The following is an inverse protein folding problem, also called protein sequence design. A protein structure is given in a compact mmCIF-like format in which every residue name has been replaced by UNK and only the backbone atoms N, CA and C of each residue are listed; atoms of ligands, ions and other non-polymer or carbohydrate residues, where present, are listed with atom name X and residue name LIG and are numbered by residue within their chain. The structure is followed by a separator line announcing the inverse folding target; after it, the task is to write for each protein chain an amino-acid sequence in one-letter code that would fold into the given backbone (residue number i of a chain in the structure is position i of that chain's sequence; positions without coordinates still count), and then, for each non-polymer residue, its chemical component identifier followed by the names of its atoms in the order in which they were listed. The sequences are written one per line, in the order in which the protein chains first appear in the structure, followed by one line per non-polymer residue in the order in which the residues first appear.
data_IF_852253137776
#
_entry.id   IF_852253137776
#
_cell.length_a   1.000
_cell.length_b   1.000
_cell.length_c   1.000
_cell.angle_alpha   90.00
_cell.angle_beta   90.00
_cell.angle_gamma   90.00
#
_symmetry.space_group_name_H-M   'P 1'
#
loop_
_entity.id
_entity.type
_entity.pdbx_description
1 polymer ?
#
# COMPACT_ATOMS: atom_id res chain seq x y z
N UNK A 1 45.47 -55.69 22.30
CA UNK A 1 45.03 -54.95 21.29
C UNK A 1 44.29 -55.72 20.08
N UNK A 2 42.70 -54.58 20.80
CA UNK A 2 41.77 -55.20 19.79
C UNK A 2 41.34 -54.09 18.85
N UNK A 3 40.66 -54.18 18.02
CA UNK A 3 40.30 -53.42 16.56
C UNK A 3 39.30 -52.84 17.02
N UNK A 4 38.71 -51.17 17.87
CA UNK A 4 37.35 -50.61 17.42
C UNK A 4 36.85 -50.84 16.02
N UNK A 5 36.17 -51.39 15.50
CA UNK A 5 35.84 -50.93 14.12
C UNK A 5 34.53 -49.55 14.19
N UNK A 6 35.24 -48.97 13.92
CA UNK A 6 34.23 -47.38 14.00
C UNK A 6 32.30 -48.03 13.22
N UNK A 7 31.72 -48.32 13.46
CA UNK A 7 29.94 -48.61 12.55
C UNK A 7 29.90 -47.09 12.68
N UNK A 8 29.92 -46.76 11.07
CA UNK A 8 29.00 -45.59 10.63
C UNK A 8 27.53 -45.67 10.84
N UNK A 9 27.35 -44.97 11.73
CA UNK A 9 26.09 -44.69 12.05
C UNK A 9 25.12 -43.83 10.87
N UNK A 10 25.03 -44.31 9.99
CA UNK A 10 24.04 -44.03 8.45
C UNK A 10 22.59 -43.65 9.59
N UNK A 11 23.06 -42.03 9.73
CA UNK A 11 20.94 -41.46 9.99
C UNK A 11 21.10 -41.06 9.00
N UNK A 12 19.75 -42.15 8.61
CA UNK A 12 19.12 -41.94 7.22
C UNK A 12 18.04 -40.33 7.91
N UNK A 13 18.91 -39.71 7.12
CA UNK A 13 18.19 -38.00 6.98
C UNK A 13 17.25 -37.85 5.61
N UNK A 14 15.96 -38.13 6.71
CA UNK A 14 14.56 -37.91 6.28
C UNK A 14 14.46 -36.45 5.39
N UNK A 15 14.51 -36.93 4.53
CA UNK A 15 14.58 -35.63 3.22
C UNK A 15 12.92 -35.07 3.12
N UNK A 16 12.59 -34.26 4.06
CA UNK A 16 11.59 -33.76 4.18
C UNK A 16 11.80 -32.04 2.86
N UNK A 17 11.41 -32.78 1.36
CA UNK A 17 11.33 -31.72 0.79
C UNK A 17 10.56 -30.40 1.12
N UNK A 18 11.35 -29.87 1.48
CA UNK A 18 10.89 -28.65 1.69
C UNK A 18 10.37 -27.82 0.34
N UNK A 19 9.03 -28.46 -0.26
CA UNK A 19 8.94 -27.18 -1.14
C UNK A 19 8.84 -25.75 -1.08
N UNK A 20 10.22 -25.35 -1.80
CA UNK A 20 9.75 -23.53 -1.81
C UNK A 20 8.63 -23.08 -2.47
N UNK A 21 8.08 -22.68 -1.41
CA UNK A 21 6.51 -21.38 -1.63
C UNK A 21 6.90 -20.40 -2.17
N UNK A 22 7.12 -20.14 -3.78
CA UNK A 22 7.48 -18.67 -3.92
C UNK A 22 6.59 -17.83 -3.60
N UNK A 23 6.43 -17.00 -3.39
CA UNK A 23 5.45 -15.96 -2.52
C UNK A 23 4.65 -15.64 -3.93
N UNK A 24 3.56 -15.55 -4.48
CA UNK A 24 3.06 -15.12 -5.89
C UNK A 24 2.74 -16.01 -6.79
N UNK A 25 2.79 -17.43 -6.76
CA UNK A 25 2.37 -18.67 -7.66
C UNK A 25 1.09 -19.44 -7.08
N UNK A 26 -0.10 -19.29 -7.60
CA UNK A 26 -1.11 -19.90 -7.45
C UNK A 26 -1.11 -21.45 -7.83
N UNK A 27 -1.59 -22.34 -7.06
CA UNK A 27 -2.02 -23.67 -7.81
C UNK A 27 -2.61 -23.88 -8.42
N UNK A 28 -1.96 -24.34 -9.71
CA UNK A 28 -2.28 -24.75 -11.49
C UNK A 28 -2.84 -26.68 -11.35
N UNK A 29 -3.92 -26.78 -10.31
CA UNK A 29 -4.30 -28.16 -10.84
C UNK A 29 -5.07 -27.78 -12.10
N UNK A 30 -5.00 -28.64 -12.92
CA UNK A 30 -6.34 -28.83 -13.73
C UNK A 30 -5.98 -28.49 -15.17
N UNK A 31 -5.92 -29.61 -15.82
CA UNK A 31 -5.96 -29.64 -17.46
C UNK A 31 -7.15 -29.71 -18.07
N UNK A 32 -7.73 -28.75 -18.16
CA UNK A 32 -8.15 -28.59 -19.82
C UNK A 32 -9.15 -27.01 -20.51
N UNK A 33 -8.74 -26.97 -21.48
CA UNK A 33 -9.13 -25.05 -22.54
C UNK A 33 -10.26 -25.16 -22.12
N UNK A 34 -11.00 -24.48 -21.92
CA UNK A 34 -12.12 -23.84 -22.23
C UNK A 34 -11.86 -22.11 -21.76
N UNK A 35 -11.48 -20.70 -22.83
CA UNK A 35 -11.45 -19.93 -22.32
C UNK A 35 -12.52 -18.79 -21.42
N UNK A 36 -11.81 -18.51 -20.30
CA UNK A 36 -13.14 -17.31 -20.25
C UNK A 36 -11.99 -16.31 -19.03
N UNK A 37 -11.14 -15.54 -19.50
CA UNK A 37 -10.27 -14.52 -18.63
C UNK A 37 -11.17 -13.76 -17.40
N UNK A 38 -11.73 -14.37 -16.74
CA UNK A 38 -12.73 -13.47 -15.75
C UNK A 38 -12.91 -14.12 -14.10
N UNK A 39 -12.06 -14.99 -13.73
CA UNK A 39 -11.63 -15.52 -12.80
C UNK A 39 -11.29 -14.35 -11.33
N UNK A 40 -10.65 -13.26 -11.77
CA UNK A 40 -10.38 -12.43 -11.14
C UNK A 40 -10.96 -11.15 -10.41
N UNK A 41 -12.18 -11.39 -11.30
CA UNK A 41 -13.17 -10.15 -11.10
C UNK A 41 -14.03 -10.60 -10.51
N UNK A 42 -14.75 -12.43 -10.32
CA UNK A 42 -16.04 -12.54 -9.38
C UNK A 42 -15.63 -12.64 -7.98
N UNK A 43 -14.13 -13.03 -7.65
CA UNK A 43 -13.80 -12.90 -6.32
C UNK A 43 -14.01 -11.81 -5.14
N UNK A 44 -14.41 -10.77 -5.78
CA UNK A 44 -15.06 -9.34 -4.93
C UNK A 44 -16.13 -9.08 -5.03
N UNK A 45 -17.22 -9.93 -5.70
CA UNK A 45 -18.42 -9.78 -5.97
C UNK A 45 -19.93 -10.00 -4.90
N UNK A 46 -19.27 -11.28 -3.90
CA UNK A 46 -20.55 -11.20 -2.85
C UNK A 46 -20.25 -10.21 -1.76
N UNK A 47 -20.12 -9.24 -1.77
CA UNK A 47 -20.52 -7.88 -0.31
C UNK A 47 -20.98 -6.38 -1.23
N UNK A 48 -21.02 -6.53 -2.80
CA UNK A 48 -20.99 -5.52 -3.29
C UNK A 48 -22.20 -4.81 -3.68
N UNK A 49 -23.28 -5.32 -3.67
CA UNK A 49 -24.88 -4.73 -4.22
C UNK A 49 -25.12 -3.79 -3.16
N UNK A 50 -24.81 -3.65 -2.33
CA UNK A 50 -25.54 -2.19 -1.32
C UNK A 50 -24.52 -1.14 -1.43
N UNK A 51 -23.39 -1.13 -2.08
CA UNK A 51 -22.52 0.02 -2.25
C UNK A 51 -22.12 0.27 -3.85
N UNK A 52 -23.05 0.25 -4.32
CA UNK A 52 -23.16 1.25 -5.35
C UNK A 52 -22.88 2.66 -5.48
N UNK A 53 -22.39 3.24 -5.72
CA UNK A 53 -22.15 4.51 -6.08
C UNK A 53 -21.27 5.59 -4.59
N UNK A 54 -20.89 4.31 -3.94
CA UNK A 54 -20.12 4.69 -3.05
C UNK A 54 -18.71 4.75 -2.86
N UNK A 55 -18.22 4.07 -4.13
CA UNK A 55 -16.58 3.73 -4.55
C UNK A 55 -16.58 4.34 -5.75
N UNK A 56 -17.22 5.50 -6.23
CA UNK A 56 -16.99 6.42 -7.43
C UNK A 56 -16.30 7.88 -6.90
N UNK A 57 -15.67 7.83 -7.99
CA UNK A 57 -15.11 9.31 -8.07
C UNK A 57 -15.97 10.02 -7.86
N UNK A 58 -16.02 11.46 -6.75
CA UNK A 58 -16.60 12.35 -7.11
C UNK A 58 -16.02 13.73 -7.37
N UNK A 59 -16.33 15.13 -7.62
CA UNK A 59 -15.90 16.53 -7.94
C UNK A 59 -16.02 17.01 -6.38
N UNK A 60 -15.37 17.76 -5.79
CA UNK A 60 -15.08 18.03 -4.52
C UNK A 60 -14.77 19.51 -4.60
N UNK A 61 -15.48 20.24 -3.24
CA UNK A 61 -15.48 22.00 -3.14
C UNK A 61 -13.82 22.31 -3.54
N UNK A 62 -12.75 21.73 -3.19
CA UNK A 62 -11.29 22.27 -3.94
C UNK A 62 -11.07 22.04 -5.40
N UNK A 63 -12.11 21.88 -6.30
CA UNK A 63 -12.16 21.77 -7.57
C UNK A 63 -11.73 20.02 -8.04
N UNK A 64 -11.11 19.26 -7.26
CA UNK A 64 -9.85 17.79 -7.59
C UNK A 64 -11.04 16.98 -7.49
N UNK A 65 -10.54 15.93 -8.28
CA UNK A 65 -11.90 14.62 -7.72
C UNK A 65 -10.73 13.36 -6.61
N UNK A 66 -12.19 13.10 -5.80
CA UNK A 66 -11.89 12.37 -4.84
C UNK A 66 -12.39 11.04 -5.34
N UNK A 67 -11.17 9.90 -5.14
CA UNK A 67 -11.78 8.09 -5.28
C UNK A 67 -11.70 7.64 -3.95
N UNK A 68 -12.89 7.50 -3.97
CA UNK A 68 -13.28 6.74 -2.44
C UNK A 68 -12.55 5.32 -2.40
N UNK A 69 -11.78 4.66 -3.63
CA UNK A 69 -11.09 3.36 -3.82
C UNK A 69 -9.55 4.17 -3.08
N UNK A 70 -9.27 4.63 -3.91
CA UNK A 70 -7.92 5.51 -3.46
C UNK A 70 -7.36 5.74 -1.99
N UNK A 71 -9.07 6.07 -1.48
CA UNK A 71 -8.91 6.63 -0.31
C UNK A 71 -8.44 5.32 0.99
N UNK A 72 -9.38 4.14 0.42
CA UNK A 72 -9.13 2.85 1.26
C UNK A 72 -7.40 2.36 1.18
N UNK A 73 -6.87 2.85 -0.05
CA UNK A 73 -5.52 2.41 -0.09
C UNK A 73 -4.42 2.93 0.33
N UNK A 74 -4.88 4.51 0.84
CA UNK A 74 -4.47 5.49 1.16
C UNK A 74 -4.12 4.93 2.66
N UNK A 75 -5.75 5.05 3.26
CA UNK A 75 -5.23 4.56 4.62
C UNK A 75 -4.72 3.35 5.19
N UNK A 76 -4.93 1.90 4.23
CA UNK A 76 -4.13 1.05 4.33
C UNK A 76 -2.55 0.98 4.19
N UNK A 77 -2.23 1.96 3.21
CA UNK A 77 -0.73 2.48 3.08
C UNK A 77 0.33 2.73 4.17
N UNK A 78 -1.45 4.28 5.04
CA UNK A 78 -0.70 4.91 6.34
C UNK A 78 -0.40 4.13 7.23
N UNK A 79 -0.57 2.56 7.69
CA UNK A 79 -0.40 1.71 8.41
C UNK A 79 1.17 1.32 8.52
N UNK A 80 1.81 1.41 7.43
CA UNK A 80 3.55 1.39 7.28
C UNK A 80 3.70 2.95 7.54
N UNK A 81 4.60 2.81 8.18
CA UNK A 81 5.65 3.98 8.37
C UNK A 81 6.27 4.57 7.18
N UNK A 82 6.75 3.74 6.30
CA UNK A 82 7.80 4.18 5.01
C UNK A 82 6.92 4.64 4.56
N UNK A 83 5.36 4.31 3.94
CA UNK A 83 4.52 5.06 3.12
C UNK A 83 3.93 6.41 4.03
N UNK A 84 3.84 6.36 5.02
CA UNK A 84 3.47 7.71 6.48
C UNK A 84 4.16 8.73 6.03
N UNK A 85 5.83 8.33 6.10
CA UNK A 85 6.80 9.34 5.45
C UNK A 85 6.95 9.88 4.19
N UNK A 86 6.68 9.23 2.99
CA UNK A 86 6.76 8.94 2.09
C UNK A 86 5.59 9.74 1.37
N UNK A 87 4.40 9.66 1.76
CA UNK A 87 3.18 10.71 1.65
C UNK A 87 3.64 11.97 2.15
N UNK A 88 3.85 12.26 2.91
CA UNK A 88 4.84 13.62 4.16
C UNK A 88 5.38 14.40 3.45
N UNK A 89 6.33 13.73 2.56
CA UNK A 89 7.82 14.26 1.97
C UNK A 89 6.96 15.11 0.79
N UNK A 90 5.82 14.16 0.11
CA UNK A 90 5.48 14.23 -1.34
C UNK A 90 4.12 15.46 -0.96
N UNK A 91 3.64 15.33 0.07
CA UNK A 91 2.45 16.66 0.03
C UNK A 91 3.29 17.97 -0.04
N UNK A 92 4.28 17.65 0.47
CA UNK A 92 5.53 19.21 0.64
C UNK A 92 5.43 19.62 -0.99
N UNK A 93 5.67 19.03 -2.32
CA UNK A 93 5.51 19.34 -3.56
C UNK A 93 4.07 19.73 -3.84
N UNK A 94 3.07 19.82 -3.05
CA UNK A 94 1.75 20.18 -3.58
C UNK A 94 1.51 21.73 -2.94
N UNK A 95 1.98 22.73 -3.67
CA UNK A 95 2.08 24.20 -3.54
C UNK A 95 0.82 24.65 -3.12
N UNK A 96 -0.25 24.38 -3.77
CA UNK A 96 -1.97 24.94 -3.74
C UNK A 96 -2.18 23.93 -1.43
N UNK A 97 -1.74 23.02 -1.45
CA UNK A 97 -2.31 22.82 -0.33
C UNK A 97 -1.56 22.93 0.92
N UNK A 98 -0.05 23.03 0.58
CA UNK A 98 1.05 24.24 1.52
C UNK A 98 0.13 25.37 2.05
N UNK A 99 0.33 26.06 0.54
CA UNK A 99 -0.12 27.45 0.90
C UNK A 99 -1.41 27.42 1.60
N UNK A 100 -2.15 26.66 1.31
CA UNK A 100 -3.65 26.30 2.47
C UNK A 100 -3.21 26.75 3.60
N UNK A 101 -2.67 25.16 3.69
CA UNK A 101 -2.33 24.98 5.38
C UNK A 101 -2.18 25.88 5.92
N UNK A 102 -0.73 26.65 5.32
CA UNK A 102 -0.36 28.06 6.44
C UNK A 102 -1.43 28.88 6.60
N UNK A 103 -2.30 29.27 6.11
CA UNK A 103 -2.90 30.52 5.62
C UNK A 103 -4.24 30.05 6.79
N UNK A 104 -4.59 28.60 6.89
CA UNK A 104 -6.51 28.12 7.15
C UNK A 104 -6.54 27.06 8.64
N UNK A 105 -5.05 26.70 8.29
CA UNK A 105 -4.85 25.44 9.22
C UNK A 105 -5.05 24.24 9.13
N UNK A 106 -4.78 23.45 9.49
CA UNK A 106 -5.07 21.79 8.95
C UNK A 106 -6.85 21.27 9.05
N UNK A 107 -6.95 20.24 8.51
CA UNK A 107 -8.42 19.72 8.56
C UNK A 107 -8.06 18.22 9.76
N UNK A 108 -7.39 17.90 10.34
CA UNK A 108 -7.20 16.97 11.40
C UNK A 108 -8.36 16.77 12.71
N UNK A 109 -8.88 18.59 12.88
CA UNK A 109 -9.86 18.38 13.80
C UNK A 109 -11.08 17.70 13.50
N UNK A 110 -11.23 18.22 12.21
CA UNK A 110 -12.71 18.36 11.46
C UNK A 110 -13.00 16.89 10.98
N UNK A 111 -11.72 16.08 10.29
CA UNK A 111 -11.45 15.05 10.27
C UNK A 111 -11.99 13.77 11.47
N UNK A 112 -11.72 14.34 12.78
CA UNK A 112 -12.14 13.73 14.00
C UNK A 112 -13.20 13.96 14.37
N UNK A 113 -13.78 14.88 14.39
CA UNK A 113 -15.17 15.10 14.44
C UNK A 113 -16.19 14.41 13.70
N UNK A 114 -16.01 14.08 12.12
CA UNK A 114 -16.43 13.64 11.53
C UNK A 114 -16.48 12.08 12.19
N UNK A 115 -14.97 11.21 12.53
CA UNK A 115 -15.33 9.90 12.39
C UNK A 115 -15.51 9.77 14.15
N UNK A 116 -15.72 10.97 14.72
CA UNK A 116 -16.64 10.22 15.78
C UNK A 116 -18.24 10.34 16.02
N UNK A 117 -17.94 8.94 16.56
CA UNK A 117 -19.78 8.49 16.65
C UNK A 117 -20.13 7.88 15.97
N UNK A 118 -19.12 7.21 14.49
CA UNK A 118 -19.34 6.54 13.48
C UNK A 118 -19.28 5.36 13.88
N UNK A 119 -19.69 4.29 13.22
CA UNK A 119 -20.01 2.78 13.62
C UNK A 119 -19.82 1.82 12.88
N UNK A 120 -20.11 2.30 11.75
CA UNK A 120 -20.03 1.59 10.28
C UNK A 120 -19.50 1.95 9.33
N UNK A 121 -18.25 1.75 8.42
CA UNK A 121 -17.60 2.00 7.64
C UNK A 121 -18.30 3.13 6.17
N UNK A 122 -19.81 2.20 5.62
CA UNK A 122 -20.64 2.85 4.89
C UNK A 122 -21.42 4.19 5.11
N UNK A 123 -21.36 4.56 6.54
CA UNK A 123 -21.88 5.93 7.15
C UNK A 123 -21.05 6.56 7.17
N UNK A 124 -19.95 6.32 7.47
CA UNK A 124 -18.68 7.44 7.37
C UNK A 124 -18.16 7.83 6.11
N UNK A 125 -18.40 6.47 5.35
CA UNK A 125 -18.16 7.34 3.79
C UNK A 125 -18.89 7.89 3.00
N UNK A 126 -20.48 7.87 2.99
CA UNK A 126 -21.50 8.80 2.81
C UNK A 126 -21.03 10.04 3.80
N UNK A 127 -21.09 10.18 4.66
CA UNK A 127 -21.04 11.67 5.46
C UNK A 127 -19.69 12.41 5.06
N UNK A 128 -18.54 11.69 4.53
CA UNK A 128 -17.26 11.94 3.91
C UNK A 128 -17.39 12.53 2.62
N UNK A 129 -17.99 11.98 1.88
CA UNK A 129 -18.29 12.82 0.43
C UNK A 129 -19.35 13.73 0.53
N UNK A 130 -20.27 13.78 1.42
CA UNK A 130 -20.99 15.14 1.67
C UNK A 130 -20.03 16.57 2.00
N UNK A 131 -19.66 15.98 3.20
CA UNK A 131 -18.16 17.17 3.36
C UNK A 131 -17.62 17.37 2.43
N UNK A 132 -16.87 16.63 1.65
CA UNK A 132 -16.12 16.66 0.72
C UNK A 132 -16.37 17.95 -0.37
N UNK A 133 -17.67 17.65 -0.86
CA UNK A 133 -18.67 18.53 -1.59
C UNK A 133 -18.47 19.99 -1.26
N UNK A 134 -18.26 20.04 0.13
CA UNK A 134 -18.80 21.20 0.80
C UNK A 134 -18.04 22.05 1.57
N UNK A 135 -17.02 21.28 2.27
CA UNK A 135 -15.64 22.08 2.83
C UNK A 135 -14.44 21.92 1.95
N UNK A 136 -14.31 23.28 1.73
CA UNK A 136 -12.55 23.31 0.97
C UNK A 136 -11.26 22.69 1.99
N UNK A 137 -11.41 22.75 3.26
CA UNK A 137 -10.07 22.69 3.82
C UNK A 137 -10.23 20.69 3.74
N UNK A 138 -11.37 20.10 4.21
CA UNK A 138 -11.52 18.54 4.59
C UNK A 138 -11.29 18.29 3.04
N UNK A 139 -11.45 18.47 1.68
CA UNK A 139 -11.74 18.18 0.52
C UNK A 139 -9.92 18.70 -0.34
N UNK A 140 -9.23 19.54 -0.25
CA UNK A 140 -8.45 20.16 -0.33
C UNK A 140 -7.10 18.81 0.25
N UNK A 141 -7.66 18.74 1.69
CA UNK A 141 -6.45 17.98 2.66
C UNK A 141 -6.82 16.91 1.90
N UNK A 142 -7.70 16.02 1.42
CA UNK A 142 -7.70 14.33 1.54
C UNK A 142 -7.55 14.66 0.15
N UNK A 143 -7.63 15.05 -1.05
CA UNK A 143 -7.49 15.26 -2.46
C UNK A 143 -6.08 15.25 -2.31
N UNK A 144 -4.90 16.15 -1.63
CA UNK A 144 -3.64 16.16 -1.87
C UNK A 144 -2.68 15.02 -1.41
N UNK A 145 -3.74 14.34 -0.22
CA UNK A 145 -3.03 13.16 0.00
C UNK A 145 -3.18 12.03 -0.95
N UNK A 146 -4.42 11.85 -1.42
CA UNK A 146 -4.60 10.78 -2.80
C UNK A 146 -3.40 11.06 -3.73
N UNK A 147 -3.70 12.06 -4.17
CA UNK A 147 -2.23 12.77 -5.97
C UNK A 147 -0.90 12.31 -5.06
N UNK A 148 -0.57 12.64 -3.75
CA UNK A 148 0.74 12.45 -3.09
C UNK A 148 1.26 10.87 -3.10
N UNK A 149 -0.33 10.18 -2.90
CA UNK A 149 -0.30 8.27 -2.93
C UNK A 149 -0.14 8.03 -4.20
N UNK A 150 -0.86 8.48 -5.05
CA UNK A 150 -0.59 8.02 -6.78
C UNK A 150 0.61 8.22 -7.00
N UNK A 151 1.06 9.50 -6.94
CA UNK A 151 2.34 9.70 -7.76
C UNK A 151 3.45 8.97 -6.71
N UNK A 152 3.40 8.60 -5.72
CA UNK A 152 4.52 7.95 -5.00
C UNK A 152 4.09 6.11 -5.49
N UNK A 153 3.13 5.43 -5.49
CA UNK A 153 2.69 4.77 -6.39
C UNK A 153 2.47 4.22 -7.68
N UNK A 154 2.69 5.17 -8.54
CA UNK A 154 2.90 5.37 -10.25
C UNK A 154 4.30 5.30 -10.01
N UNK A 155 5.51 6.23 -9.24
CA UNK A 155 6.88 5.78 -9.54
C UNK A 155 7.41 4.86 -9.17
N UNK A 156 6.85 3.89 -8.14
CA UNK A 156 7.08 2.54 -7.60
C UNK A 156 7.02 1.34 -8.75
N UNK A 157 5.69 1.54 -9.45
CA UNK A 157 5.18 0.64 -10.13
C UNK A 157 5.66 0.70 -11.02
N UNK A 158 6.01 1.63 -11.76
CA UNK A 158 7.30 1.75 -13.05
C UNK A 158 8.24 1.74 -12.92
N UNK A 159 9.19 1.89 -11.48
CA UNK A 159 10.46 1.25 -11.32
C UNK A 159 10.19 -0.12 -11.32
N UNK A 160 9.88 -0.86 -10.61
CA UNK A 160 9.46 -2.10 -10.50
C UNK A 160 9.17 -2.89 -12.02
N UNK A 161 7.92 -2.09 -12.60
CA UNK A 161 8.38 -2.67 -14.38
C UNK A 161 9.86 -2.98 -14.97
N UNK A 162 10.69 -1.57 -15.04
CA UNK A 162 11.69 -0.85 -15.69
C UNK A 162 12.76 -2.41 -14.86
N UNK A 163 12.54 -2.30 -13.76
CA UNK A 163 13.95 -3.35 -12.67
C UNK A 163 12.95 -4.78 -13.61
N UNK A 164 11.82 -5.42 -13.68
CA UNK A 164 11.32 -6.43 -14.58
C UNK A 164 12.02 -6.72 -16.02
N UNK A 165 12.16 -5.50 -16.93
CA UNK A 165 12.11 -5.17 -17.98
C UNK A 165 13.99 -5.77 -18.42
N UNK A 166 14.65 -5.09 -17.53
CA UNK A 166 16.10 -4.68 -16.84
C UNK A 166 16.73 -6.19 -16.75
N UNK A 167 15.90 -7.30 -16.63
CA UNK A 167 16.50 -8.78 -16.39
C UNK A 167 16.36 -9.24 -14.54
N UNK A 168 16.08 -8.14 -13.73
CA UNK A 168 15.93 -7.73 -12.50
C UNK A 168 16.98 -7.44 -12.22
N UNK A 169 17.76 -6.25 -12.27
CA UNK A 169 19.08 -5.54 -12.75
C UNK A 169 18.46 -4.04 -12.05
N UNK A 170 18.38 -3.83 -10.68
CA UNK A 170 18.10 -2.59 -9.95
C UNK A 170 18.71 -1.33 -9.80
N UNK A 171 18.72 -0.23 -10.72
CA UNK A 171 19.73 0.54 -10.41
C UNK A 171 20.05 1.46 -9.20
N UNK A 172 19.16 0.92 -8.44
CA UNK A 172 19.13 1.22 -6.74
C UNK A 172 19.64 0.60 -5.57
N UNK A 173 20.23 -0.47 -5.96
CA UNK A 173 20.20 -1.30 -5.41
C UNK A 173 21.34 -0.91 -4.27
N UNK A 174 22.53 -0.89 -5.10
CA UNK A 174 23.60 -0.31 -4.20
C UNK A 174 23.33 0.47 -3.19
N UNK A 175 22.34 1.43 -3.57
CA UNK A 175 22.50 2.57 -2.59
C UNK A 175 21.17 2.27 -1.08
N UNK A 176 20.41 1.38 -1.47
CA UNK A 176 19.61 0.56 -0.49
C UNK A 176 20.33 -0.31 -0.04
N UNK A 177 21.69 -0.89 -0.22
CA UNK A 177 22.35 -1.57 0.67
C UNK A 177 23.36 -0.93 1.63
N UNK A 178 23.98 0.60 0.50
CA UNK A 178 24.34 1.21 1.81
C UNK A 178 23.72 1.88 2.98
N UNK A 179 22.71 2.28 2.86
CA UNK A 179 21.67 2.74 3.71
C UNK A 179 21.08 1.69 4.77
N UNK A 180 21.36 0.47 4.82
CA UNK A 180 20.77 -0.10 5.46
C UNK A 180 21.86 -0.78 6.13
N UNK A 181 22.99 -0.83 5.67
CA UNK A 181 24.64 -1.26 6.55
C UNK A 181 25.31 0.36 7.13
N UNK A 182 24.58 1.54 7.63
CA UNK A 182 24.79 2.68 8.29
C UNK A 182 23.81 2.62 9.49
N UNK A 183 22.44 1.88 9.25
CA UNK A 183 21.39 1.59 10.34
C UNK A 183 22.23 1.13 11.84
N UNK A 184 23.15 1.69 12.38
CA UNK A 184 23.44 0.83 13.92
C UNK A 184 25.08 0.88 13.48
N UNK A 185 25.86 1.64 12.76
CA UNK A 185 27.26 1.70 12.75
C UNK A 185 27.48 3.61 14.03
N UNK A 186 26.56 4.09 14.26
CA UNK A 186 26.67 4.92 15.04
C UNK A 186 25.94 5.00 16.32
N UNK A 187 26.25 4.17 17.28
CA UNK A 187 26.46 4.44 18.67
C UNK A 187 26.31 5.44 19.06
N UNK A 188 25.56 6.69 19.83
CA UNK A 188 25.84 7.97 20.48
C UNK A 188 26.55 7.54 21.87
N UNK A 189 27.93 8.02 21.75
CA UNK A 189 28.64 8.09 22.99
C UNK A 189 28.05 9.01 23.67
N UNK A 190 27.25 8.69 24.81
CA UNK A 190 27.04 9.57 25.79
C UNK A 190 28.25 9.72 26.84
#
# INVERSE_FOLDING_TARGET
MRRLQRTALRLGVLAMTRRAIIPGHIPTEGTRPSGNNQGWEMRRGHHLQSSIGLHTPIKTACGREFNPQVYYEVLQACCDQQWLVAIQRELRTDTEYINYLRQHGGAAKDMRILTDGVQHDDEFMAKLKEKLKTDEKVSLTLCAVQQSYERIRKKRDLHETQVAADGGRDPYASMKASRKGDFGSQMPQF
#
